data_IF_570975504342
#
_entry.id   IF_570975504342
#
_cell.length_a   1.000
_cell.length_b   1.000
_cell.length_c   1.000
_cell.angle_alpha   90.00
_cell.angle_beta   90.00
_cell.angle_gamma   90.00
#
_symmetry.space_group_name_H-M   'P 1'
#
loop_
_entity.id
_entity.type
_entity.pdbx_description
1 polymer ?
#
# COMPACT_ATOMS: atom_id res chain seq x y z
N UNK A 1 -13.75 7.60 15.32
CA UNK A 1 -12.01 7.50 15.49
C UNK A 1 -11.74 8.44 14.39
N UNK A 2 -10.87 9.03 14.45
CA UNK A 2 -10.04 10.45 13.90
C UNK A 2 -8.48 9.46 13.52
N UNK A 3 -8.08 9.24 12.73
CA UNK A 3 -6.75 8.38 11.80
C UNK A 3 -5.99 9.83 11.24
N UNK A 4 -5.11 9.61 11.71
CA UNK A 4 -4.38 10.98 11.07
C UNK A 4 -3.19 9.88 9.89
N UNK A 5 -3.30 9.78 8.33
CA UNK A 5 -2.35 9.06 7.46
C UNK A 5 -1.76 10.11 7.40
N UNK A 6 -0.34 9.76 6.98
CA UNK A 6 0.72 10.39 6.98
C UNK A 6 1.26 9.69 5.82
N UNK A 7 1.03 9.93 3.98
CA UNK A 7 1.83 9.53 2.83
C UNK A 7 3.17 9.77 2.85
N UNK A 8 3.62 8.87 2.50
CA UNK A 8 5.17 9.27 1.86
C UNK A 8 5.43 8.82 0.38
N UNK A 9 5.56 10.05 -0.97
CA UNK A 9 5.29 10.03 -1.58
C UNK A 9 6.57 9.15 -2.19
N UNK A 10 6.35 8.19 -2.99
CA UNK A 10 7.42 7.31 -4.17
C UNK A 10 6.61 6.84 -5.37
N UNK A 11 7.99 6.94 -6.01
CA UNK A 11 7.78 6.33 -7.80
C UNK A 11 8.42 5.13 -8.16
N UNK A 12 8.53 4.25 -6.82
CA UNK A 12 9.02 3.12 -7.24
C UNK A 12 7.65 1.83 -6.57
N UNK A 13 7.75 0.72 -7.31
CA UNK A 13 6.91 -0.01 -6.95
C UNK A 13 7.63 -1.51 -6.25
N UNK A 14 6.65 -1.98 -5.17
CA UNK A 14 7.50 -3.01 -4.47
C UNK A 14 7.33 -4.49 -4.43
N UNK A 15 7.99 -5.05 -3.98
CA UNK A 15 7.62 -6.65 -4.34
C UNK A 15 6.27 -7.13 -3.55
N UNK A 16 5.68 -8.06 -4.37
CA UNK A 16 4.40 -8.31 -3.96
C UNK A 16 3.35 -7.29 -3.59
N UNK A 17 3.42 -6.28 -4.62
CA UNK A 17 2.63 -5.11 -4.86
C UNK A 17 1.11 -5.92 -5.23
N UNK A 18 -0.04 -5.60 -5.13
CA UNK A 18 -1.30 -6.08 -6.06
C UNK A 18 -1.96 -4.82 -5.86
N UNK A 19 -1.81 -5.08 -7.35
CA UNK A 19 -3.28 -3.86 -8.20
C UNK A 19 -4.27 -4.08 -7.78
N UNK A 20 -4.73 -3.09 -7.18
CA UNK A 20 -6.66 -2.65 -7.19
C UNK A 20 -7.29 -1.50 -8.16
N UNK A 21 -7.16 -1.83 -9.34
CA UNK A 21 -7.40 -0.81 -10.56
C UNK A 21 -8.67 0.03 -10.40
N UNK A 22 -9.94 -0.66 -10.14
CA UNK A 22 -11.29 0.07 -9.33
C UNK A 22 -10.52 1.19 -8.43
N UNK A 23 -9.73 1.25 -7.31
CA UNK A 23 -9.83 2.09 -6.33
C UNK A 23 -8.65 2.72 -6.24
N UNK A 24 -8.09 2.91 -7.54
CA UNK A 24 -6.57 3.48 -7.88
C UNK A 24 -5.70 3.44 -7.17
N UNK A 25 -5.75 1.92 -6.26
CA UNK A 25 -4.62 1.78 -5.46
C UNK A 25 -4.05 0.77 -5.41
N UNK A 26 -2.53 0.39 -4.94
CA UNK A 26 -2.33 -1.21 -4.82
C UNK A 26 -1.84 -1.02 -3.21
N UNK A 27 -1.85 -2.05 -3.04
CA UNK A 27 -1.89 -3.23 -1.50
C UNK A 27 -0.28 -4.15 -1.58
N UNK A 28 -0.20 -4.69 -0.43
CA UNK A 28 1.13 -5.46 0.16
C UNK A 28 0.00 -6.52 0.55
N UNK A 29 0.22 -7.58 0.89
CA UNK A 29 -0.27 -8.40 1.24
C UNK A 29 0.60 -8.52 2.84
N UNK A 30 -0.37 -8.43 4.34
CA UNK A 30 -0.03 -8.42 5.50
C UNK A 30 0.55 -9.74 5.84
N UNK A 31 0.36 -11.29 5.26
CA UNK A 31 1.17 -12.52 5.51
C UNK A 31 2.24 -12.42 4.68
N UNK A 32 2.66 -11.98 3.67
CA UNK A 32 3.73 -12.30 2.74
C UNK A 32 4.89 -11.51 3.01
N UNK A 33 4.84 -10.47 4.27
CA UNK A 33 6.09 -9.59 4.33
C UNK A 33 6.78 -10.16 5.86
N UNK A 34 8.13 -9.64 5.84
CA UNK A 34 8.54 -9.76 7.41
C UNK A 34 8.37 -8.96 8.62
N UNK A 35 7.36 -7.96 8.38
CA UNK A 35 7.01 -7.25 9.48
C UNK A 35 5.16 -7.74 9.57
N UNK A 36 4.85 -8.53 8.65
CA UNK A 36 3.53 -8.27 9.16
C UNK A 36 1.90 -7.37 8.96
N UNK A 37 3.12 -6.49 7.99
CA UNK A 37 1.81 -4.94 7.58
C UNK A 37 1.69 -4.55 6.52
N UNK A 38 0.06 -4.51 6.11
CA UNK A 38 -0.27 -4.11 5.12
C UNK A 38 0.12 -3.13 4.72
N UNK A 39 1.25 -2.16 3.70
CA UNK A 39 1.03 -1.28 2.95
C UNK A 39 -0.08 -1.06 1.64
N UNK A 40 -0.48 0.43 1.88
CA UNK A 40 -1.23 0.83 0.66
C UNK A 40 -0.58 2.27 0.05
N UNK A 41 -1.22 2.00 -1.20
CA UNK A 41 -0.33 2.93 -2.13
C UNK A 41 -1.63 3.57 -2.85
N UNK A 42 -1.30 4.89 -2.75
CA UNK A 42 -3.07 5.68 -3.77
C UNK A 42 -1.95 5.52 -4.51
N UNK A 43 -2.51 5.47 -5.87
CA UNK A 43 -2.30 6.12 -7.31
C UNK A 43 -3.08 7.14 -7.84
N UNK A 44 -1.85 7.91 -8.05
CA UNK A 44 -2.57 9.39 -8.59
C UNK A 44 -3.12 9.76 -9.59
#
# INVERSE_FOLDING_TARGET
MKFNHIGIPTTERFEGEIDLPHLKMTVSDHENNPYGIQWQRYLG
#
